data_IF_855771204340
#
_entry.id   IF_855771204340
#
_cell.length_a   1.000
_cell.length_b   1.000
_cell.length_c   1.000
_cell.angle_alpha   90.00
_cell.angle_beta   90.00
_cell.angle_gamma   90.00
#
_symmetry.space_group_name_H-M   'P 1'
#
loop_
_entity.id
_entity.type
_entity.pdbx_description
1 polymer ?
#
# COMPACT_ATOMS: atom_id res chain seq x y z
N UNK A 1 -9.01 -11.92 -7.00
CA UNK A 1 -8.91 -10.94 -5.57
C UNK A 1 -8.03 -9.89 -5.74
N UNK A 2 -7.78 -8.82 -5.05
CA UNK A 2 -6.77 -7.55 -5.68
C UNK A 2 -6.24 -7.33 -3.91
N UNK A 3 -5.28 -6.99 -3.61
CA UNK A 3 -4.28 -6.10 -2.91
C UNK A 3 -4.11 -4.58 -2.73
N UNK A 4 -4.78 -3.51 -1.78
CA UNK A 4 -3.87 -2.85 -2.06
C UNK A 4 -3.63 -2.28 -0.98
N UNK A 5 -1.83 -1.49 -1.24
CA UNK A 5 -1.50 -0.51 -0.27
C UNK A 5 -2.16 0.74 -0.04
N UNK A 6 -2.29 1.04 1.35
CA UNK A 6 -2.62 2.67 1.42
C UNK A 6 -1.45 3.38 2.57
N UNK A 7 -1.05 4.14 2.50
CA UNK A 7 -0.57 5.48 3.20
C UNK A 7 -0.30 6.60 3.33
N UNK A 8 -0.50 7.38 4.44
CA UNK A 8 -0.47 8.56 4.73
C UNK A 8 0.99 8.55 5.77
N UNK A 9 1.35 10.21 5.50
CA UNK A 9 2.05 10.80 6.61
C UNK A 9 2.08 12.18 6.51
N UNK A 10 1.13 13.11 6.25
CA UNK A 10 1.05 13.73 6.68
C UNK A 10 -0.85 14.47 6.93
N UNK A 11 -1.05 15.61 8.21
CA UNK A 11 -2.45 15.36 8.48
C UNK A 11 -3.10 14.22 9.27
N UNK A 12 -4.20 14.25 9.60
CA UNK A 12 -4.91 13.04 10.16
C UNK A 12 -4.51 12.05 9.58
N UNK A 13 -3.67 11.65 9.33
CA UNK A 13 -3.20 10.30 8.74
C UNK A 13 -4.22 9.23 8.75
N UNK A 14 -4.77 8.96 10.13
CA UNK A 14 -5.93 7.98 10.21
C UNK A 14 -7.27 8.07 9.79
N UNK A 15 -7.51 9.22 9.71
CA UNK A 15 -9.13 10.00 9.07
C UNK A 15 -8.63 9.79 7.72
N UNK A 16 -7.43 9.86 6.90
CA UNK A 16 -7.31 9.84 5.96
C UNK A 16 -7.17 8.52 5.36
N UNK A 17 -6.91 7.71 6.42
CA UNK A 17 -6.83 6.03 5.93
C UNK A 17 -8.50 5.52 5.58
N UNK A 18 -9.09 5.84 6.78
CA UNK A 18 -10.39 5.58 6.82
C UNK A 18 -11.38 6.01 5.36
N UNK A 19 -11.23 7.40 5.47
CA UNK A 19 -11.72 8.02 4.25
C UNK A 19 -11.69 7.52 2.81
N UNK A 20 -10.40 6.99 2.46
CA UNK A 20 -9.91 6.10 1.29
C UNK A 20 -10.39 5.07 1.36
N UNK A 21 -10.32 3.96 2.42
CA UNK A 21 -10.95 2.83 2.53
C UNK A 21 -13.17 2.85 1.69
N UNK A 22 -13.18 3.76 2.64
CA UNK A 22 -14.85 4.12 1.72
C UNK A 22 -15.16 4.32 0.43
N UNK A 23 -14.13 5.11 0.22
CA UNK A 23 -14.36 5.06 -1.16
C UNK A 23 -13.64 4.00 -2.15
N UNK A 24 -12.72 3.56 -1.96
CA UNK A 24 -12.29 2.24 -2.16
C UNK A 24 -12.80 1.34 -3.30
N UNK A 25 -13.43 1.19 -4.44
CA UNK A 25 -14.50 0.15 -4.88
C UNK A 25 -14.16 -1.30 -5.28
N UNK A 26 -14.14 -1.90 -3.47
CA UNK A 26 -13.58 -3.27 -3.59
C UNK A 26 -15.11 -3.81 -2.81
N UNK A 27 -15.14 -5.07 -2.94
CA UNK A 27 -16.56 -5.93 -1.89
C UNK A 27 -15.48 -6.80 -1.59
N UNK A 28 -16.45 -7.40 -0.35
CA UNK A 28 -16.11 -8.31 0.30
C UNK A 28 -14.71 -8.67 1.09
N UNK A 29 -13.72 -7.21 1.72
CA UNK A 29 -12.97 -6.66 1.88
C UNK A 29 -12.43 -6.93 2.98
N UNK A 30 -11.10 -7.45 2.86
CA UNK A 30 -10.35 -7.88 4.47
C UNK A 30 -9.65 -6.61 4.49
N UNK A 31 -9.40 -6.68 5.74
CA UNK A 31 -8.39 -5.46 6.18
C UNK A 31 -7.17 -5.91 7.35
N UNK A 32 -5.79 -5.33 7.16
CA UNK A 32 -5.06 -5.67 8.13
C UNK A 32 -4.96 -4.40 9.00
N UNK A 33 -4.05 -4.57 10.56
CA UNK A 33 -3.88 -3.63 11.09
C UNK A 33 -3.28 -2.43 10.44
N UNK A 34 -2.70 -1.32 11.21
CA UNK A 34 -2.42 -0.18 10.59
C UNK A 34 -0.86 -0.50 11.65
N UNK A 35 -0.13 0.23 10.72
CA UNK A 35 1.62 -0.16 11.03
C UNK A 35 2.00 1.21 10.97
N UNK A 36 3.38 1.96 12.36
CA UNK A 36 3.62 2.84 11.78
C UNK A 36 4.88 2.40 11.28
N UNK A 37 5.88 3.62 9.89
CA UNK A 37 6.81 3.49 9.68
C UNK A 37 8.00 4.65 9.45
N UNK A 38 8.85 4.85 9.52
CA UNK A 38 9.73 5.87 8.92
C UNK A 38 9.37 5.94 7.65
N UNK A 39 9.72 7.08 7.15
CA UNK A 39 9.31 7.95 5.99
C UNK A 39 10.89 6.79 4.74
N UNK A 40 10.71 6.55 3.70
CA UNK A 40 11.98 6.32 2.74
C UNK A 40 12.12 7.46 1.82
N UNK A 41 13.28 7.91 2.74
CA UNK A 41 13.37 9.40 1.95
C UNK A 41 14.90 9.09 0.96
N UNK A 42 15.28 9.85 0.02
CA UNK A 42 16.70 9.91 -0.43
C UNK A 42 17.91 10.79 0.66
N UNK A 43 18.99 10.44 0.16
CA UNK A 43 19.88 11.21 1.02
C UNK A 43 20.15 12.46 1.33
N UNK A 44 19.47 13.53 0.15
CA UNK A 44 19.61 14.84 -0.05
C UNK A 44 17.90 15.14 0.17
N UNK A 45 17.00 14.43 0.69
CA UNK A 45 15.14 14.92 0.68
C UNK A 45 15.56 16.07 1.84
N UNK A 46 14.89 16.94 2.08
CA UNK A 46 14.29 18.04 3.11
C UNK A 46 14.03 17.73 4.02
N UNK A 47 14.58 18.01 5.06
CA UNK A 47 14.43 17.13 6.36
C UNK A 47 12.92 17.23 6.98
N UNK A 48 11.94 18.43 6.27
CA UNK A 48 10.79 18.35 6.59
C UNK A 48 9.92 17.47 6.50
N UNK A 49 10.56 16.21 5.48
CA UNK A 49 9.98 15.23 4.35
C UNK A 49 9.93 14.05 5.44
N UNK A 50 10.63 14.12 6.48
CA UNK A 50 11.10 13.13 7.53
C UNK A 50 10.23 12.66 8.25
N UNK A 51 8.75 12.42 7.66
CA UNK A 51 7.13 12.41 8.41
C UNK A 51 7.09 10.94 8.42
N UNK A 52 6.61 10.30 9.82
CA UNK A 52 6.50 8.77 9.34
C UNK A 52 5.42 8.38 9.15
N UNK A 53 4.96 7.30 8.31
CA UNK A 53 4.20 6.56 7.41
C UNK A 53 2.97 6.31 8.77
N UNK A 54 1.41 6.03 8.73
CA UNK A 54 0.64 5.36 8.69
C UNK A 54 0.73 4.11 7.51
N UNK A 55 0.58 3.03 7.68
CA UNK A 55 0.64 1.94 6.73
C UNK A 55 -0.48 0.73 6.43
N UNK A 56 -1.31 0.63 5.84
CA UNK A 56 -2.37 -0.50 5.70
C UNK A 56 -2.13 -1.50 4.65
N UNK A 57 -2.89 -2.46 4.94
CA UNK A 57 -3.27 -3.55 3.43
C UNK A 57 -4.70 -3.44 3.32
N UNK A 58 -5.61 -3.55 2.55
CA UNK A 58 -7.13 -4.04 1.90
C UNK A 58 -6.65 -5.09 1.15
N UNK A 59 -7.38 -5.86 0.64
CA UNK A 59 -7.98 -6.80 0.01
C UNK A 59 -8.99 -7.08 -0.16
N UNK A 60 -9.30 -7.53 -1.50
CA UNK A 60 -11.04 -7.51 -1.79
C UNK A 60 -11.61 -7.69 -3.51
N UNK A 61 -12.75 -8.01 -3.81
CA UNK A 61 -12.70 -8.05 -5.29
C UNK A 61 -13.14 -6.72 -5.70
N UNK A 62 -13.08 -6.92 -7.43
CA UNK A 62 -13.44 -5.92 -8.09
C UNK A 62 -14.25 -6.11 -9.22
N UNK A 63 -15.01 -5.52 -9.82
CA UNK A 63 -15.08 -5.73 -11.63
C UNK A 63 -14.74 -4.34 -12.54
N UNK A 64 -13.46 -3.93 -11.76
CA UNK A 64 -12.93 -3.34 -13.12
C UNK A 64 -12.03 -3.78 -13.44
N UNK A 65 -11.18 -3.07 -14.28
CA UNK A 65 -10.08 -3.87 -14.99
C UNK A 65 -8.59 -3.18 -14.32
N UNK A 66 -7.49 -3.64 -14.54
CA UNK A 66 -6.55 -3.20 -14.06
C UNK A 66 -6.00 -1.35 -14.15
N UNK A 67 -6.40 -1.01 -15.43
CA UNK A 67 -6.29 0.27 -15.59
C UNK A 67 -7.52 1.59 -15.10
N UNK A 68 -8.77 0.55 -15.08
CA UNK A 68 -9.75 1.50 -14.51
C UNK A 68 -9.95 2.05 -13.05
N UNK A 69 -9.20 0.60 -12.37
CA UNK A 69 -8.86 0.64 -10.53
C UNK A 69 -7.80 1.58 -10.38
N UNK A 70 -6.77 2.13 -11.15
CA UNK A 70 -5.69 2.57 -10.73
C UNK A 70 -6.49 4.20 -11.06
N UNK A 71 -7.39 4.13 -12.30
CA UNK A 71 -8.12 5.90 -12.34
C UNK A 71 -8.84 6.24 -11.27
N UNK A 72 -9.44 5.29 -11.27
CA UNK A 72 -10.75 5.65 -9.95
C UNK A 72 -9.16 5.99 -8.46
N UNK A 73 -8.41 4.72 -8.05
CA UNK A 73 -7.40 5.21 -7.18
C UNK A 73 -6.98 6.99 -7.37
N UNK A 74 -6.45 6.77 -8.28
CA UNK A 74 -5.71 8.21 -8.68
C UNK A 74 -6.65 9.73 -8.39
N UNK A 75 -8.33 9.31 -8.57
CA UNK A 75 -9.46 9.75 -8.19
C UNK A 75 -9.76 10.30 -7.06
N UNK A 76 -10.29 9.36 -6.21
CA UNK A 76 -9.52 9.38 -4.41
C UNK A 76 -8.62 9.79 -4.17
N UNK A 77 -6.99 9.49 -4.27
CA UNK A 77 -6.25 10.44 -3.94
C UNK A 77 -6.27 11.73 -4.18
N UNK A 78 -6.66 12.45 -5.08
CA UNK A 78 -6.80 13.66 -5.51
C UNK A 78 -7.86 14.15 -4.65
N UNK A 79 -9.14 13.70 -4.75
CA UNK A 79 -10.44 13.96 -3.66
C UNK A 79 -9.99 14.33 -2.01
N UNK A 80 -9.01 13.31 -1.91
CA UNK A 80 -8.29 13.74 -0.52
C UNK A 80 -6.68 14.52 -0.18
N UNK A 81 -7.26 15.47 -0.94
CA UNK A 81 -6.04 16.80 -1.12
C UNK A 81 -4.82 16.01 -1.55
N UNK A 82 -4.05 14.72 -1.80
CA UNK A 82 -2.74 14.46 -2.44
C UNK A 82 -2.42 15.88 -3.63
N UNK A 83 -1.54 16.47 -3.34
CA UNK A 83 -0.53 17.40 -3.75
C UNK A 83 0.37 16.87 -4.12
N UNK A 84 1.02 16.98 -5.66
CA UNK A 84 2.10 16.21 -6.11
C UNK A 84 2.95 17.45 -6.17
N UNK A 85 3.81 17.26 -4.59
CA UNK A 85 4.99 18.41 -4.70
C UNK A 85 5.99 17.09 -5.17
N UNK A 86 6.17 16.43 -5.79
CA UNK A 86 7.60 15.79 -6.10
C UNK A 86 7.28 14.38 -5.90
N UNK A 87 8.40 13.73 -6.60
CA UNK A 87 8.40 12.37 -6.03
C UNK A 87 9.06 12.49 -4.75
N UNK A 88 8.73 10.80 -3.42
CA UNK A 88 9.00 11.05 -1.87
C UNK A 88 8.17 12.19 -0.85
N UNK A 89 8.00 13.74 -1.83
CA UNK A 89 6.61 14.52 -0.72
C UNK A 89 6.23 13.57 0.33
N UNK A 90 5.70 14.19 1.01
CA UNK A 90 4.68 13.94 2.45
C UNK A 90 3.67 14.21 1.58
N UNK A 91 2.11 13.03 1.79
CA UNK A 91 1.21 12.91 1.21
C UNK A 91 0.10 12.56 2.07
N UNK A 92 -1.60 12.91 2.25
CA UNK A 92 -2.21 12.58 2.89
C UNK A 92 -2.43 11.46 2.34
N UNK A 93 -2.70 10.82 1.33
CA UNK A 93 -2.92 9.35 1.15
C UNK A 93 -2.03 9.22 -0.13
N UNK A 94 -1.45 7.90 -0.20
CA UNK A 94 -1.04 6.98 -1.26
C UNK A 94 -1.43 5.83 -0.89
N UNK A 95 -1.99 5.25 -2.53
CA UNK A 95 -3.02 3.84 -2.83
C UNK A 95 -2.02 3.14 -4.26
N UNK A 96 -1.66 2.32 -3.80
CA UNK A 96 -0.65 1.03 -4.99
C UNK A 96 -1.26 0.19 -4.77
N UNK A 97 -1.87 -0.33 -6.25
CA UNK A 97 -1.74 -1.76 -6.47
C UNK A 97 -0.42 -2.93 -6.32
N UNK A 98 -0.37 -3.80 -5.31
CA UNK A 98 0.44 -4.56 -4.83
C UNK A 98 0.46 -5.82 -5.34
N UNK A 99 -0.66 -6.45 -5.25
CA UNK A 99 -1.21 -8.48 -6.57
C UNK A 99 -2.42 -7.74 -6.58
N UNK A 100 -2.75 -8.94 -7.91
CA UNK A 100 -4.08 -9.27 -8.16
C UNK A 100 -3.89 -10.62 -8.75
N UNK A 101 -4.76 -11.47 -8.40
CA UNK A 101 -4.90 -12.72 -8.38
C UNK A 101 -5.08 -13.18 -10.75
N UNK A 102 -4.09 -13.63 -10.77
CA UNK A 102 -4.10 -13.93 -12.18
C UNK A 102 -3.55 -13.10 -12.94
N UNK A 103 -2.85 -11.89 -12.15
CA UNK A 103 -2.75 -10.47 -13.03
C UNK A 103 -1.63 -10.30 -13.26
N UNK A 104 -1.03 -9.92 -14.29
CA UNK A 104 0.37 -9.54 -14.38
C UNK A 104 0.37 -8.47 -15.44
N UNK A 105 0.52 -7.53 -15.24
CA UNK A 105 0.96 -6.06 -15.83
C UNK A 105 2.13 -5.65 -16.01
N UNK A 106 3.03 -5.35 -17.07
CA UNK A 106 3.80 -4.33 -17.05
C UNK A 106 4.26 -3.44 -18.07
N UNK A 107 4.05 -2.11 -17.58
CA UNK A 107 3.60 -0.98 -18.47
C UNK A 107 4.40 0.44 -17.89
N UNK A 108 4.40 1.27 -18.35
CA UNK A 108 4.96 2.51 -17.98
C UNK A 108 4.11 3.33 -16.95
N UNK A 109 3.11 2.70 -16.56
CA UNK A 109 2.21 3.58 -15.51
C UNK A 109 1.76 2.47 -14.31
N UNK A 110 1.35 1.76 -15.00
CA UNK A 110 0.78 0.41 -14.06
C UNK A 110 1.66 -0.61 -14.33
N UNK A 111 2.67 -1.63 -12.46
CA UNK A 111 3.19 -2.80 -12.55
C UNK A 111 2.49 -3.42 -11.96
N UNK A 112 2.45 -4.93 -12.21
CA UNK A 112 1.47 -5.87 -11.03
C UNK A 112 2.14 -7.30 -11.70
N UNK A 113 2.91 -8.10 -10.54
CA UNK A 113 2.74 -7.14 -8.66
C UNK A 113 3.67 -5.99 -9.07
N UNK A 114 3.47 -5.32 -7.93
CA UNK A 114 4.15 -3.56 -7.52
C UNK A 114 5.62 -4.08 -7.15
N UNK A 115 6.35 -3.57 -8.31
CA UNK A 115 8.08 -3.66 -8.19
C UNK A 115 8.73 -4.04 -7.05
N UNK A 116 8.56 -3.30 -5.85
CA UNK A 116 8.93 -2.79 -4.95
C UNK A 116 8.07 -3.32 -3.81
N UNK A 117 7.60 -4.14 -4.11
CA UNK A 117 6.51 -4.76 -2.55
C UNK A 117 7.26 -5.89 -2.01
N UNK A 118 8.22 -6.72 -2.56
CA UNK A 118 9.21 -7.71 -1.45
C UNK A 118 10.46 -7.13 -0.93
N UNK A 119 10.71 -5.83 -1.20
CA UNK A 119 11.60 -5.21 -0.61
C UNK A 119 10.78 -4.34 0.86
N UNK A 120 9.79 -3.97 0.94
CA UNK A 120 9.09 -3.00 1.15
C UNK A 120 8.55 -3.63 2.73
N UNK A 121 8.56 -3.82 3.68
CA UNK A 121 8.12 -4.47 4.93
C UNK A 121 7.13 -3.41 5.38
N UNK A 122 6.75 -2.56 5.14
CA UNK A 122 5.47 -1.86 5.36
C UNK A 122 4.25 -2.26 4.47
N UNK A 123 4.55 -2.66 3.32
CA UNK A 123 3.39 -3.49 2.35
C UNK A 123 3.59 -5.12 2.85
N UNK A 124 5.17 -5.85 2.91
CA UNK A 124 4.75 -7.27 3.60
C UNK A 124 4.16 -7.60 4.75
N UNK A 125 4.84 -7.07 5.90
CA UNK A 125 4.14 -7.14 6.78
C UNK A 125 2.34 -7.04 7.18
N UNK A 126 1.90 -6.04 6.22
CA UNK A 126 0.38 -6.02 6.78
C UNK A 126 -0.51 -6.78 5.56
N UNK A 127 0.06 -7.15 4.44
CA UNK A 127 -0.32 -7.92 3.63
C UNK A 127 -0.41 -9.62 4.13
N UNK A 128 0.88 -9.88 5.17
CA UNK A 128 0.85 -11.08 5.78
C UNK A 128 -0.41 -11.33 6.86
N UNK A 129 -1.30 -9.90 7.13
CA UNK A 129 -2.14 -10.22 8.07
C UNK A 129 -3.01 -10.49 7.19
N UNK A 130 -3.39 -10.46 6.21
CA UNK A 130 -4.88 -10.42 5.52
C UNK A 130 -4.43 -11.77 4.25
N UNK A 131 -3.17 -11.79 4.20
CA UNK A 131 -3.14 -12.69 2.43
C UNK A 131 -1.63 -13.37 2.82
N UNK A 132 -1.65 -14.04 3.52
CA UNK A 132 -0.01 -14.76 4.33
C UNK A 132 0.12 -15.51 2.85
N UNK A 133 -1.15 -16.94 2.16
CA UNK A 133 -0.56 -17.93 1.63
C UNK A 133 -0.95 -16.86 -0.25
N UNK A 134 -0.86 -15.48 -0.60
CA UNK A 134 -1.01 -15.58 -1.77
C UNK A 134 0.10 -15.45 -2.34
N UNK A 135 0.07 -16.26 -3.44
CA UNK A 135 1.52 -16.70 -4.30
C UNK A 135 2.07 -15.27 -5.25
N UNK A 136 3.19 -14.86 -4.73
CA UNK A 136 3.41 -14.11 -5.56
C UNK A 136 4.00 -14.40 -7.25
N UNK A 137 3.46 -13.82 -8.33
CA UNK A 137 3.21 -14.58 -9.58
C UNK A 137 4.72 -14.59 -10.13
N UNK A 138 5.58 -13.63 -9.95
CA UNK A 138 6.91 -13.66 -10.48
C UNK A 138 7.32 -14.60 -9.67
N UNK A 139 7.86 -14.06 -8.55
CA UNK A 139 8.62 -15.10 -7.45
C UNK A 139 8.37 -16.40 -6.86
N UNK A 140 7.44 -16.52 -7.51
CA UNK A 140 6.83 -18.64 -7.45
C UNK A 140 6.71 -18.34 -5.13
N UNK A 141 6.94 -17.60 -4.66
CA UNK A 141 7.22 -17.51 -3.26
C UNK A 141 5.38 -16.80 -2.41
N UNK A 142 5.50 -17.63 -1.59
CA UNK A 142 3.94 -16.95 -0.94
C UNK A 142 4.53 -15.68 -0.31
N UNK A 143 3.78 -14.52 0.38
CA UNK A 143 3.60 -13.23 1.18
C UNK A 143 4.95 -13.68 2.20
N UNK A 144 4.03 -14.44 2.95
CA UNK A 144 4.75 -14.85 4.17
C UNK A 144 6.06 -15.53 4.08
N UNK A 145 6.51 -16.17 2.83
CA UNK A 145 8.05 -17.01 2.78
C UNK A 145 8.86 -15.72 2.16
N UNK A 146 8.39 -14.99 1.31
CA UNK A 146 9.36 -13.67 0.98
C UNK A 146 9.45 -12.94 1.93
N UNK A 147 8.45 -12.36 3.58
CA UNK A 147 8.44 -12.06 4.31
C UNK A 147 9.67 -12.53 5.28
N UNK A 148 9.47 -13.71 5.41
CA UNK A 148 10.23 -14.64 6.73
C UNK A 148 11.78 -15.17 5.88
N UNK A 149 12.15 -14.95 4.56
CA UNK A 149 13.33 -14.91 3.90
C UNK A 149 14.33 -13.67 4.14
N UNK A 150 13.91 -12.63 4.43
CA UNK A 150 13.78 -11.26 4.67
C UNK A 150 15.07 -11.14 5.51
N UNK A 151 16.49 -10.61 5.60
CA UNK A 151 17.20 -11.13 6.20
C UNK A 151 17.20 -9.31 7.15
N UNK A 152 16.45 -8.13 6.87
CA UNK A 152 16.55 -7.04 7.58
C UNK A 152 15.25 -6.96 7.26
N UNK A 153 14.76 -7.05 8.66
CA UNK A 153 12.83 -6.33 8.71
C UNK A 153 13.24 -5.30 9.57
N UNK A 154 13.11 -3.89 8.68
CA UNK A 154 13.06 -2.61 9.15
C UNK A 154 11.92 -2.26 10.08
N UNK A 155 11.85 -1.32 11.03
CA UNK A 155 10.93 -1.55 12.03
C UNK A 155 9.60 -1.24 11.74
N UNK A 156 8.64 -2.13 11.57
CA UNK A 156 7.18 -1.49 11.48
C UNK A 156 6.99 -2.02 12.66
N UNK A 157 6.00 -0.57 13.18
CA UNK A 157 5.82 -0.84 14.78
C UNK A 157 3.89 -0.87 14.13
N UNK A 158 3.47 -1.96 15.07
CA UNK A 158 1.74 -2.36 15.22
C UNK A 158 1.27 -0.95 15.63
N UNK A 159 0.36 -0.16 14.87
CA UNK A 159 -0.34 1.48 15.63
C UNK A 159 -1.11 0.97 16.32
N UNK A 160 -1.96 0.34 15.70
CA UNK A 160 -3.61 -0.18 16.12
C UNK A 160 -4.24 -0.88 15.18
N UNK A 161 -5.61 -1.73 15.70
CA UNK A 161 -6.32 -2.25 14.80
C UNK A 161 -7.42 -1.41 13.83
N UNK A 162 -7.88 -1.60 12.96
CA UNK A 162 -8.79 -0.36 12.31
C UNK A 162 -10.31 -1.10 12.60
N UNK A 163 -10.79 -0.14 13.12
CA UNK A 163 -11.97 -0.52 13.67
C UNK A 163 -13.24 0.61 12.36
N UNK A 164 -13.60 0.30 11.61
CA UNK A 164 -14.22 0.94 10.59
C UNK A 164 -16.24 1.01 10.85
#
# INVERSE_FOLDING_TARGET
MVVLALGSNIGDRMSALKEAIKLIPLHNRLYSSVYESCALLPDNAPFCWNMPFLNMVISGYTHFSPEDLLQSIKQIESQLGRCSLGHWSPRSIDIDIILWEGVIVEDKVLTIPHKEMHKRDFVLVPTCDICPRFPHPILKETVESILLNKQDINLVKKYQAIHL
#
